data_IF_289835879027
#
_entry.id   IF_289835879027
#
_cell.length_a   1.000
_cell.length_b   1.000
_cell.length_c   1.000
_cell.angle_alpha   90.00
_cell.angle_beta   90.00
_cell.angle_gamma   90.00
#
_symmetry.space_group_name_H-M   'P 1'
#
loop_
_entity.id
_entity.type
_entity.pdbx_description
1 polymer ?
#
# COMPACT_ATOMS: atom_id res chain seq x y z
N UNK A 1 -28.94 -8.87 -14.72
CA UNK A 1 -27.80 -9.57 -13.28
C UNK A 1 -26.75 -9.45 -14.15
N UNK A 2 -25.71 -9.26 -15.10
CA UNK A 2 -24.04 -9.45 -15.36
C UNK A 2 -23.08 -8.39 -14.88
N UNK A 3 -23.46 -7.28 -14.11
CA UNK A 3 -22.45 -6.21 -13.82
C UNK A 3 -21.95 -6.68 -12.51
N UNK A 4 -22.37 -6.97 -11.49
CA UNK A 4 -22.00 -6.40 -10.24
C UNK A 4 -20.82 -8.31 -9.89
N UNK A 5 -20.92 -9.27 -11.46
CA UNK A 5 -20.02 -10.69 -10.87
C UNK A 5 -18.82 -9.85 -11.52
N UNK A 6 -18.59 -9.06 -12.34
CA UNK A 6 -17.11 -8.86 -12.93
C UNK A 6 -16.32 -7.91 -12.28
N UNK A 7 -16.74 -6.88 -11.27
CA UNK A 7 -16.28 -6.46 -10.83
C UNK A 7 -15.64 -6.56 -9.24
N UNK A 8 -16.10 -7.78 -8.77
CA UNK A 8 -15.73 -8.72 -7.55
C UNK A 8 -14.21 -9.23 -7.97
N UNK A 9 -14.43 -10.29 -9.11
CA UNK A 9 -13.46 -10.88 -9.56
C UNK A 9 -12.17 -10.11 -9.93
N UNK A 10 -12.19 -8.88 -10.54
CA UNK A 10 -11.72 -7.31 -10.92
C UNK A 10 -11.35 -7.09 -9.54
N UNK A 11 -11.78 -7.01 -8.72
CA UNK A 11 -10.94 -6.08 -7.45
C UNK A 11 -10.03 -7.06 -7.05
N UNK A 12 -10.18 -8.68 -6.57
CA UNK A 12 -9.37 -9.21 -6.00
C UNK A 12 -8.20 -9.65 -7.24
N UNK A 13 -8.20 -10.00 -8.28
CA UNK A 13 -7.24 -9.69 -9.24
C UNK A 13 -6.31 -8.80 -9.04
N UNK A 14 -7.18 -7.26 -9.15
CA UNK A 14 -6.02 -6.12 -9.10
C UNK A 14 -5.32 -5.91 -7.69
N UNK A 15 -6.17 -6.64 -6.75
CA UNK A 15 -5.17 -6.27 -5.74
C UNK A 15 -4.00 -7.61 -5.31
N UNK A 16 -4.30 -8.71 -6.25
CA UNK A 16 -3.37 -9.76 -5.86
C UNK A 16 -2.19 -9.39 -7.24
N UNK A 17 -2.17 -8.71 -8.42
CA UNK A 17 -1.90 -8.39 -8.92
C UNK A 17 -0.72 -7.09 -8.43
N UNK A 18 -1.04 -6.10 -7.62
CA UNK A 18 -0.16 -5.31 -7.00
C UNK A 18 0.54 -5.92 -5.98
N UNK A 19 0.15 -6.81 -5.05
CA UNK A 19 0.56 -7.32 -4.19
C UNK A 19 1.56 -7.69 -4.81
N UNK A 20 1.62 -8.71 -5.95
CA UNK A 20 2.62 -9.57 -6.57
C UNK A 20 3.71 -8.26 -6.80
N UNK A 21 3.42 -7.59 -7.22
CA UNK A 21 4.50 -6.56 -7.76
C UNK A 21 5.11 -6.04 -6.65
N UNK A 22 4.46 -5.88 -5.63
CA UNK A 22 4.86 -5.35 -3.92
C UNK A 22 5.72 -6.51 -3.97
N UNK A 23 6.21 -7.50 -3.94
CA UNK A 23 6.53 -8.72 -3.61
C UNK A 23 7.50 -8.90 -4.21
N UNK A 24 7.19 -8.44 -5.85
CA UNK A 24 8.73 -9.01 -7.06
C UNK A 24 9.49 -8.03 -6.54
N UNK A 25 8.99 -6.40 -5.85
CA UNK A 25 10.16 -5.37 -5.80
C UNK A 25 10.67 -5.55 -4.63
N UNK A 26 10.11 -6.27 -3.73
CA UNK A 26 10.60 -6.64 -2.27
C UNK A 26 12.26 -7.26 -2.37
N UNK A 27 11.72 -8.58 -3.31
CA UNK A 27 12.70 -9.45 -4.27
C UNK A 27 14.03 -9.03 -5.18
N UNK A 28 13.43 -8.31 -5.46
CA UNK A 28 14.43 -7.94 -6.81
C UNK A 28 15.29 -6.39 -5.97
N UNK A 29 14.32 -6.09 -4.84
CA UNK A 29 15.36 -4.90 -4.16
C UNK A 29 15.34 -3.25 -5.16
N UNK A 30 14.39 -3.27 -6.50
CA UNK A 30 14.14 -2.06 -6.79
C UNK A 30 14.15 -0.88 -5.72
N UNK A 31 13.20 -1.08 -4.65
CA UNK A 31 13.05 0.10 -3.99
C UNK A 31 14.63 0.78 -3.43
N UNK A 32 15.41 -0.52 -3.37
CA UNK A 32 16.63 0.15 -2.38
C UNK A 32 17.14 0.53 -3.39
N UNK A 33 17.46 0.32 -4.91
CA UNK A 33 18.13 1.43 -6.22
C UNK A 33 17.29 2.28 -6.23
N UNK A 34 15.93 2.53 -6.06
CA UNK A 34 15.47 3.40 -5.93
C UNK A 34 15.78 4.65 -5.45
N UNK A 35 15.77 4.10 -3.71
CA UNK A 35 16.27 4.84 -2.94
C UNK A 35 18.08 5.39 -3.05
N UNK A 36 18.44 4.48 -3.37
CA UNK A 36 20.16 4.94 -3.60
C UNK A 36 20.33 5.95 -4.89
N UNK A 37 19.34 5.87 -5.70
CA UNK A 37 19.30 6.80 -7.13
C UNK A 37 18.94 8.04 -6.68
N UNK A 38 18.09 8.46 -5.59
CA UNK A 38 17.56 9.41 -5.13
C UNK A 38 18.55 10.37 -4.72
N UNK A 39 18.83 8.86 -3.13
CA UNK A 39 20.10 9.84 -2.47
C UNK A 39 21.24 10.18 -3.45
N UNK A 40 21.89 9.75 -4.06
CA UNK A 40 23.31 10.21 -4.88
C UNK A 40 22.33 11.27 -5.61
N UNK A 41 21.50 11.42 -6.07
CA UNK A 41 20.81 12.88 -6.91
C UNK A 41 21.37 13.99 -6.09
N UNK A 42 20.40 13.61 -4.44
CA UNK A 42 20.72 14.88 -3.14
C UNK A 42 22.15 15.21 -3.60
N UNK A 43 22.91 14.30 -3.34
CA UNK A 43 24.69 14.06 -2.67
C UNK A 43 25.02 15.44 -4.40
N UNK A 44 24.92 14.41 -5.37
CA UNK A 44 25.30 15.43 -6.39
C UNK A 44 25.30 16.68 -7.09
N UNK A 45 23.86 17.45 -6.39
CA UNK A 45 23.71 18.53 -6.49
C UNK A 45 23.68 19.29 -5.26
N UNK A 46 24.56 18.76 -4.44
CA UNK A 46 25.08 19.51 -2.94
C UNK A 46 23.46 19.64 -2.23
N UNK A 47 22.63 19.35 -2.34
CA UNK A 47 21.58 19.56 -1.44
C UNK A 47 20.94 18.26 -0.32
N UNK A 48 22.21 17.44 -0.32
CA UNK A 48 22.19 16.80 1.07
C UNK A 48 21.90 17.46 2.40
N UNK A 49 21.95 18.84 2.81
CA UNK A 49 22.01 19.41 3.94
C UNK A 49 20.75 19.65 4.22
N UNK A 50 19.71 20.22 2.81
CA UNK A 50 18.56 20.78 2.52
C UNK A 50 17.72 19.05 2.74
N UNK A 51 17.84 18.40 2.68
CA UNK A 51 16.90 16.71 2.69
C UNK A 51 15.89 17.08 3.33
N UNK A 52 15.62 17.06 4.67
CA UNK A 52 14.48 17.02 5.42
C UNK A 52 13.32 18.10 4.62
N UNK A 53 13.62 18.95 4.01
CA UNK A 53 12.76 19.82 3.97
C UNK A 53 12.05 19.34 2.72
N UNK A 54 12.89 18.66 1.78
CA UNK A 54 12.07 17.53 0.52
C UNK A 54 11.90 16.33 0.91
N UNK A 55 12.21 15.70 1.57
CA UNK A 55 11.75 14.67 2.68
C UNK A 55 10.13 14.50 3.05
N UNK A 56 9.97 15.81 3.76
CA UNK A 56 8.80 16.27 3.82
C UNK A 56 7.47 16.89 3.06
N UNK A 57 8.45 17.51 2.19
CA UNK A 57 7.85 18.03 1.32
C UNK A 57 6.91 16.48 0.28
N UNK A 58 8.03 15.43 0.09
CA UNK A 58 7.94 14.32 -0.68
C UNK A 58 6.50 13.38 0.08
N UNK A 59 6.81 13.41 1.20
CA UNK A 59 5.28 12.32 2.51
C UNK A 59 4.48 13.52 2.23
N UNK A 60 4.77 14.78 2.43
CA UNK A 60 3.36 15.47 2.05
C UNK A 60 2.56 15.15 0.56
N UNK A 61 2.89 14.90 -0.43
CA UNK A 61 2.50 15.28 -1.16
C UNK A 61 2.10 13.41 -1.62
N UNK A 62 2.74 12.68 -0.67
CA UNK A 62 2.15 10.95 -0.84
C UNK A 62 1.29 11.06 0.02
N UNK A 63 0.85 11.81 0.72
CA UNK A 63 0.09 11.99 1.69
C UNK A 63 -1.25 12.16 1.57
N UNK A 64 -1.42 13.47 0.26
CA UNK A 64 -2.49 13.85 -0.81
C UNK A 64 -2.89 12.80 -1.92
N UNK A 65 -1.71 12.66 -2.13
CA UNK A 65 -1.81 11.51 -3.08
C UNK A 65 -2.84 10.48 -2.58
N UNK A 66 -2.15 9.82 -1.44
CA UNK A 66 -3.03 8.59 -1.04
C UNK A 66 -4.54 9.20 -0.68
N UNK A 67 -4.67 10.26 0.19
CA UNK A 67 -5.91 10.65 0.30
C UNK A 67 -6.87 11.03 -0.73
N UNK A 68 -6.88 11.54 -1.83
CA UNK A 68 -7.03 11.36 -2.84
C UNK A 68 -7.38 10.13 -3.64
N UNK A 69 -6.69 9.53 -3.51
CA UNK A 69 -7.14 7.68 -3.96
C UNK A 69 -7.92 7.12 -2.96
N UNK A 70 -7.89 7.58 -1.49
CA UNK A 70 -8.50 7.04 -0.49
C UNK A 70 -10.28 7.43 -0.51
N UNK A 71 -10.03 8.47 -0.84
CA UNK A 71 -11.35 9.12 -1.36
C UNK A 71 -12.31 8.78 -2.00
N UNK A 72 -11.77 8.43 -3.35
CA UNK A 72 -11.84 7.96 -4.41
C UNK A 72 -12.48 6.49 -4.34
N UNK A 73 -11.54 5.62 -3.92
CA UNK A 73 -12.30 4.54 -3.74
C UNK A 73 -13.32 4.42 -2.53
N UNK A 74 -13.14 5.14 -0.97
CA UNK A 74 -13.97 4.89 -0.54
C UNK A 74 -15.15 5.54 -0.50
N UNK A 75 -15.00 5.87 -1.32
CA UNK A 75 -16.89 6.64 -1.85
C UNK A 75 -17.32 5.75 -3.16
N UNK A 76 -15.73 4.91 -3.95
CA UNK A 76 -16.40 4.06 -4.94
C UNK A 76 -17.28 2.53 -4.02
N UNK A 77 -16.80 2.12 -3.58
CA UNK A 77 -17.52 0.98 -2.88
C UNK A 77 -18.34 0.98 -1.33
N UNK A 78 -19.01 2.46 -1.29
CA UNK A 78 -19.30 2.52 0.21
C UNK A 78 -20.44 1.65 0.78
N UNK A 79 -20.81 0.79 -0.11
CA UNK A 79 -21.87 -0.69 0.20
C UNK A 79 -20.90 -1.81 0.06
N UNK A 80 -19.86 -1.89 0.12
CA UNK A 80 -19.38 -3.00 0.22
C UNK A 80 -18.16 -2.78 0.72
N UNK A 81 -17.90 -3.53 2.37
CA UNK A 81 -17.15 -3.68 3.26
C UNK A 81 -15.55 -4.15 3.02
N UNK A 82 -15.56 -5.24 2.16
CA UNK A 82 -14.59 -6.21 1.72
C UNK A 82 -14.06 -5.66 1.39
N UNK A 83 -14.57 -4.84 0.05
CA UNK A 83 -13.40 -4.15 -0.74
C UNK A 83 -13.11 -3.02 -0.33
N UNK A 84 -13.80 -2.18 0.17
CA UNK A 84 -13.04 -1.27 1.31
C UNK A 84 -11.76 -1.43 2.21
N UNK A 85 -12.07 -2.83 2.86
CA UNK A 85 -10.82 -3.60 3.81
C UNK A 85 -9.75 -3.86 2.85
N UNK A 86 -10.02 -4.22 1.95
CA UNK A 86 -9.51 -4.72 0.62
C UNK A 86 -8.06 -3.49 0.29
N UNK A 87 -8.91 -2.48 -0.13
CA UNK A 87 -8.40 -1.21 -0.40
C UNK A 87 -7.55 -0.65 0.67
N UNK A 88 -8.01 -0.64 1.95
CA UNK A 88 -7.37 0.16 2.83
C UNK A 88 -5.73 -0.44 2.89
N UNK A 89 -5.74 -2.02 3.43
CA UNK A 89 -4.25 -2.94 3.02
C UNK A 89 -3.69 -2.48 1.85
N UNK A 90 -4.39 -2.19 0.70
CA UNK A 90 -3.67 -1.50 -0.49
C UNK A 90 -2.90 -0.46 -0.50
N UNK A 91 -3.57 0.50 -0.10
CA UNK A 91 -3.16 1.96 0.29
C UNK A 91 -2.10 1.93 1.39
N UNK A 92 -2.28 1.10 2.51
CA UNK A 92 -1.76 1.21 3.89
C UNK A 92 0.29 0.05 3.09
N UNK A 93 -0.27 -0.86 2.10
CA UNK A 93 1.33 -1.26 1.55
C UNK A 93 1.65 -0.13 0.61
N UNK A 94 1.33 0.59 0.13
CA UNK A 94 1.40 1.69 -0.86
C UNK A 94 2.52 2.49 -0.03
N UNK A 95 1.85 3.23 1.05
CA UNK A 95 2.22 4.15 1.85
C UNK A 95 3.75 3.61 2.62
N UNK A 96 3.59 2.63 2.72
CA UNK A 96 4.97 1.54 3.56
C UNK A 96 5.70 1.85 2.43
N UNK A 97 5.29 1.12 1.08
CA UNK A 97 6.16 1.25 -0.11
C UNK A 97 6.90 2.40 -0.48
N UNK A 98 6.03 3.54 -0.54
CA UNK A 98 6.44 4.90 -0.60
C UNK A 98 7.36 5.40 0.98
N UNK A 99 6.89 5.20 1.92
CA UNK A 99 7.72 5.16 2.92
C UNK A 99 9.48 4.72 2.77
N UNK A 100 8.92 3.64 2.61
CA UNK A 100 10.56 3.09 2.51
C UNK A 100 11.39 3.85 1.10
N UNK A 101 10.94 4.03 0.37
CA UNK A 101 11.70 5.09 -0.92
C UNK A 101 12.18 5.90 -0.35
N UNK A 102 10.98 7.20 0.42
CA UNK A 102 11.50 8.38 1.11
C UNK A 102 12.32 8.71 2.01
N UNK A 103 12.03 7.66 2.83
CA UNK A 103 12.87 7.40 4.13
C UNK A 103 14.10 7.89 4.32
N UNK A 104 14.41 9.13 4.76
CA UNK A 104 16.32 9.30 5.33
C UNK A 104 15.98 9.15 6.55
N UNK A 105 17.00 8.34 7.26
CA UNK A 105 17.59 8.21 8.42
C UNK A 105 16.89 8.27 9.98
N UNK A 106 15.88 9.55 9.87
CA UNK A 106 14.78 9.22 10.91
C UNK A 106 13.68 8.16 11.05
N UNK A 107 13.27 8.36 9.95
CA UNK A 107 11.87 7.66 9.75
C UNK A 107 12.37 6.23 9.14
N UNK A 108 13.68 5.44 8.86
CA UNK A 108 14.31 4.50 8.88
C UNK A 108 14.52 4.37 10.45
N UNK A 109 14.93 4.77 11.26
CA UNK A 109 15.02 4.26 12.87
C UNK A 109 13.60 3.79 13.24
N UNK A 110 12.35 4.75 13.14
CA UNK A 110 11.11 3.80 13.45
C UNK A 110 10.43 2.73 12.93
N UNK A 111 10.75 2.94 11.18
CA UNK A 111 10.58 1.77 10.67
C UNK A 111 11.11 0.68 10.98
N UNK A 112 12.88 0.73 11.15
CA UNK A 112 13.60 -0.43 11.42
C UNK A 112 13.83 -0.77 12.77
N UNK A 113 13.32 -0.01 13.98
CA UNK A 113 13.25 -0.38 14.96
C UNK A 113 12.96 -2.26 14.80
N UNK A 114 14.02 -2.51 15.78
CA UNK A 114 13.64 -4.30 15.90
C UNK A 114 12.71 -4.27 17.68
N UNK A 115 11.77 -4.70 17.62
CA UNK A 115 10.48 -5.25 18.48
C UNK A 115 10.48 -6.75 18.53
N UNK A 116 10.74 -7.63 19.54
CA UNK A 116 10.52 -9.02 19.66
C UNK A 116 10.95 -9.74 18.60
N UNK A 117 12.19 -9.21 17.90
CA UNK A 117 12.96 -9.52 17.02
C UNK A 117 12.71 -9.41 15.34
N UNK A 118 11.93 -8.43 15.33
CA UNK A 118 11.17 -7.97 13.96
C UNK A 118 11.58 -7.03 13.73
N UNK A 119 11.68 -6.24 12.59
CA UNK A 119 11.30 -4.84 12.12
C UNK A 119 10.05 -4.45 12.59
N UNK A 120 9.68 -3.33 12.51
CA UNK A 120 8.29 -2.56 12.84
C UNK A 120 7.84 -2.67 11.41
N UNK A 121 8.52 -2.29 10.66
CA UNK A 121 7.71 -2.40 9.31
C UNK A 121 7.48 -3.89 8.27
N UNK A 122 8.27 -4.47 9.21
CA UNK A 122 7.65 -6.33 8.89
C UNK A 122 6.53 -6.21 9.41
N UNK A 123 6.06 -6.10 10.72
CA UNK A 123 4.46 -6.24 10.93
C UNK A 123 3.68 -5.04 10.08
N UNK A 124 4.24 -3.62 9.91
CA UNK A 124 2.88 -3.13 8.66
C UNK A 124 2.89 -3.69 7.45
N UNK A 125 3.92 -4.61 6.92
CA UNK A 125 3.69 -5.46 6.03
C UNK A 125 2.85 -6.49 6.19
N UNK A 126 3.18 -7.31 7.18
CA UNK A 126 1.80 -8.31 7.43
C UNK A 126 0.60 -7.71 7.59
N UNK A 127 0.54 -6.61 8.24
CA UNK A 127 -0.73 -5.65 8.47
C UNK A 127 -1.51 -5.47 7.21
N UNK A 128 -1.13 -5.01 6.27
CA UNK A 128 -1.19 -4.38 5.18
C UNK A 128 -1.77 -5.62 4.36
N UNK A 129 -1.11 -6.83 4.10
CA UNK A 129 -1.22 -7.73 3.62
C UNK A 129 -2.75 -8.80 4.12
N UNK A 130 -2.79 -8.77 5.36
CA UNK A 130 -3.76 -9.20 6.41
C UNK A 130 -5.29 -8.76 5.83
N UNK A 131 -5.00 -6.92 6.13
CA UNK A 131 -6.25 -6.68 5.60
C UNK A 131 -6.33 -6.85 4.44
N UNK A 132 -5.69 -6.61 3.02
CA UNK A 132 -5.94 -6.87 1.88
C UNK A 132 -6.93 -8.55 1.59
N UNK A 133 -6.04 -9.18 2.71
CA UNK A 133 -7.08 -10.43 1.94
C UNK A 133 -7.85 -10.86 2.94
N UNK A 134 -8.23 -10.27 3.73
CA UNK A 134 -9.23 -10.76 4.59
C UNK A 134 -10.79 -9.45 3.69
N UNK A 135 -10.02 -8.72 3.00
CA UNK A 135 -10.79 -7.63 2.88
C UNK A 135 -11.87 -8.11 1.07
N UNK A 136 -10.59 -9.00 0.68
CA UNK A 136 -11.30 -10.06 -0.90
C UNK A 136 -12.15 -11.38 -0.25
N UNK A 137 -11.43 -11.50 0.99
CA UNK A 137 -12.05 -13.11 1.58
C UNK A 137 -13.94 -12.49 1.68
N UNK A 138 -14.03 -11.26 2.47
CA UNK A 138 -14.92 -11.08 2.77
C UNK A 138 -15.85 -10.71 1.79
N UNK A 139 -15.77 -9.61 0.70
CA UNK A 139 -16.12 -9.44 -0.42
C UNK A 139 -16.69 -10.35 -1.45
N UNK A 140 -15.88 -11.68 -1.31
CA UNK A 140 -16.22 -12.81 -2.25
C UNK A 140 -17.54 -13.88 -1.34
N UNK A 141 -17.60 -14.07 0.24
CA UNK A 141 -18.51 -14.40 0.96
C UNK A 141 -19.69 -13.60 1.10
N UNK A 142 -19.73 -12.10 1.01
CA UNK A 142 -20.95 -11.41 0.59
C UNK A 142 -21.59 -11.78 -0.71
N UNK A 143 -20.93 -12.02 -1.85
CA UNK A 143 -20.90 -12.02 -3.45
C UNK A 143 -22.24 -13.78 -2.93
N UNK A 144 -21.22 -14.60 -2.70
CA UNK A 144 -22.10 -16.29 -2.79
C UNK A 144 -23.03 -15.82 -1.87
N UNK A 145 -23.15 -15.38 -0.99
CA UNK A 145 -24.46 -15.16 0.37
C UNK A 145 -25.70 -14.60 -0.58
N UNK A 146 -25.42 -13.64 -1.23
CA UNK A 146 -26.13 -13.04 -2.10
C UNK A 146 -26.77 -13.82 -3.06
N UNK A 147 -25.97 -14.72 -3.64
CA UNK A 147 -26.35 -15.38 -5.20
C UNK A 147 -27.18 -16.68 -4.27
N UNK A 148 -27.16 -17.27 -3.46
CA UNK A 148 -27.48 -18.20 -2.73
C UNK A 148 -28.86 -18.14 -2.31
N UNK A 149 -29.24 -16.68 -1.85
CA UNK A 149 -30.74 -15.91 -1.66
C UNK A 149 -31.56 -15.86 -3.00
N UNK A 150 -30.77 -15.96 -4.17
CA UNK A 150 -31.79 -15.52 -5.32
C UNK A 150 -32.03 -16.73 -6.14
N UNK A 151 -31.44 -17.94 -6.10
CA UNK A 151 -31.69 -18.91 -6.44
C UNK A 151 -33.08 -20.06 -5.83
#
# INVERSE_FOLDING_TARGET
>A
MGFEEVDSGKIAAAAALIDACLAGDTAAGWRLELHTALANTFVHYNLYQVRHVYQIGLLFVLGLLLLYIGRGVFSRFRSRPGARLAAFGLLLSSALWGLEVISLHQTDQVLYHLWGGCMTVAYLWVLAAVLTALGAFLDVLRRDRKRACCS
#
